data_IF_369817706314
#
_entry.id   IF_369817706314
#
_cell.length_a   1.000
_cell.length_b   1.000
_cell.length_c   1.000
_cell.angle_alpha   90.00
_cell.angle_beta   90.00
_cell.angle_gamma   90.00
#
_symmetry.space_group_name_H-M   'P 1'
#
loop_
_entity.id
_entity.type
_entity.pdbx_description
1 polymer ?
#
# COMPACT_ATOMS: atom_id res chain seq x y z
N UNK A 1 -2.81 118.17 5.47
CA UNK A 1 -2.22 119.08 4.53
C UNK A 1 -2.09 120.05 4.83
N UNK A 2 -2.86 120.76 5.72
CA UNK A 2 -3.00 122.23 6.07
C UNK A 2 -1.66 122.61 6.93
N UNK A 3 -1.31 121.85 8.01
CA UNK A 3 -0.06 121.98 9.37
C UNK A 3 1.19 122.21 7.77
N UNK A 4 1.69 121.10 7.59
CA UNK A 4 2.93 121.38 6.64
C UNK A 4 3.20 123.10 5.68
N UNK A 5 2.01 123.15 4.81
CA UNK A 5 2.64 124.39 4.04
C UNK A 5 2.17 125.74 4.77
N UNK A 6 1.87 126.01 6.17
CA UNK A 6 1.90 127.01 7.14
C UNK A 6 2.94 126.76 8.17
N UNK A 7 3.59 125.79 7.90
CA UNK A 7 4.81 125.69 9.32
C UNK A 7 5.98 125.71 8.03
N UNK A 8 6.09 125.47 6.83
CA UNK A 8 7.16 126.19 5.88
C UNK A 8 6.86 128.09 5.85
N UNK A 9 6.31 128.42 5.39
CA UNK A 9 6.17 129.95 5.29
C UNK A 9 6.51 130.13 6.34
N UNK A 10 6.34 129.97 7.83
CA UNK A 10 6.63 129.61 9.02
C UNK A 10 8.35 129.98 9.37
N UNK A 11 8.68 128.87 8.94
CA UNK A 11 10.31 128.30 8.91
C UNK A 11 10.97 129.52 7.75
N UNK A 12 10.43 130.01 7.04
CA UNK A 12 10.41 130.81 5.70
C UNK A 12 10.99 131.88 6.38
N UNK A 13 10.27 132.77 6.79
CA UNK A 13 9.96 133.92 7.57
C UNK A 13 11.11 134.28 8.97
N UNK A 14 11.65 132.98 9.57
CA UNK A 14 12.06 132.63 10.73
C UNK A 14 13.73 132.73 10.27
N UNK A 15 14.14 132.16 9.10
CA UNK A 15 15.09 132.21 8.45
C UNK A 15 15.37 133.43 8.35
N UNK A 16 14.35 134.37 7.45
CA UNK A 16 14.47 136.09 7.27
C UNK A 16 14.87 136.56 8.31
N UNK A 17 14.25 136.84 9.30
CA UNK A 17 14.36 137.43 10.28
C UNK A 17 15.60 136.88 11.25
N UNK A 18 16.63 135.74 10.90
CA UNK A 18 18.02 135.36 11.22
C UNK A 18 18.84 136.07 10.05
N UNK A 19 18.73 136.83 9.22
CA UNK A 19 19.25 137.45 8.25
C UNK A 19 19.70 136.90 6.99
N UNK A 20 19.11 136.03 6.70
CA UNK A 20 19.15 135.29 5.29
C UNK A 20 18.24 136.22 4.61
N UNK A 21 18.56 136.29 3.35
CA UNK A 21 18.13 136.87 2.12
C UNK A 21 17.05 136.14 1.47
N UNK A 22 15.52 136.44 1.26
CA UNK A 22 14.46 135.87 0.78
C UNK A 22 14.92 134.37 -0.36
N UNK A 23 15.88 134.46 -1.02
CA UNK A 23 16.17 133.68 -2.11
C UNK A 23 16.61 132.87 -1.27
N UNK A 24 17.88 133.08 -0.74
CA UNK A 24 18.48 132.02 0.20
C UNK A 24 17.46 131.34 1.53
N UNK A 25 16.86 132.06 1.91
CA UNK A 25 15.56 131.20 2.53
C UNK A 25 14.71 130.34 1.84
N UNK A 26 14.67 130.70 0.66
CA UNK A 26 13.68 129.73 -0.49
C UNK A 26 14.70 128.60 -0.32
N UNK A 27 15.61 128.16 -0.84
CA UNK A 27 16.85 127.40 -1.33
C UNK A 27 16.73 126.55 -0.10
N UNK A 28 17.18 127.12 0.95
CA UNK A 28 16.52 126.42 1.91
C UNK A 28 16.14 125.99 3.01
N UNK A 29 14.24 126.19 2.47
CA UNK A 29 13.45 125.66 2.37
C UNK A 29 13.08 124.60 1.49
N UNK A 30 13.28 124.82 0.21
CA UNK A 30 12.81 123.57 -0.89
C UNK A 30 14.20 122.49 -0.65
N UNK A 31 14.84 123.01 -0.34
CA UNK A 31 16.29 122.02 -0.33
C UNK A 31 15.76 120.96 0.88
N UNK A 32 15.01 121.88 2.09
CA UNK A 32 14.88 120.80 3.40
C UNK A 32 13.36 119.94 3.30
N UNK A 33 12.57 120.72 1.99
CA UNK A 33 11.14 119.99 2.24
C UNK A 33 11.45 119.19 0.86
N UNK A 34 12.54 119.06 -0.18
CA UNK A 34 12.97 118.21 -0.99
C UNK A 34 13.32 116.47 0.07
N UNK A 35 14.01 117.26 1.12
CA UNK A 35 15.04 116.08 1.65
C UNK A 35 13.87 115.56 2.65
N UNK A 36 12.80 116.28 3.30
CA UNK A 36 12.29 115.59 3.70
C UNK A 36 10.83 114.35 3.33
N UNK A 37 10.46 115.06 1.81
CA UNK A 37 9.65 113.77 1.07
C UNK A 37 10.70 112.74 0.54
N UNK A 38 12.28 112.47 0.90
CA UNK A 38 12.65 111.10 0.54
C UNK A 38 12.66 110.70 1.60
N UNK A 39 12.55 111.35 3.07
CA UNK A 39 12.86 110.66 4.35
C UNK A 39 11.45 109.30 4.19
N UNK A 40 11.88 108.19 4.22
CA UNK A 40 10.39 107.13 5.45
C UNK A 40 9.90 107.96 6.19
N UNK A 41 8.55 108.13 6.54
CA UNK A 41 7.60 108.50 7.14
C UNK A 41 7.58 107.85 8.38
N UNK A 42 6.99 108.60 9.72
CA UNK A 42 7.09 108.01 10.82
C UNK A 42 5.98 106.59 10.70
N UNK A 43 4.90 106.56 9.79
CA UNK A 43 3.99 105.58 9.58
C UNK A 43 4.34 104.44 8.94
N UNK A 44 5.26 104.57 7.64
CA UNK A 44 6.49 103.60 6.98
C UNK A 44 6.88 103.05 8.36
N UNK A 45 7.96 103.36 9.39
CA UNK A 45 8.76 103.00 10.05
C UNK A 45 7.71 102.40 11.06
N UNK A 46 6.99 102.99 11.41
CA UNK A 46 5.99 101.52 12.62
C UNK A 46 5.51 100.56 11.73
N UNK A 47 5.17 100.51 10.23
CA UNK A 47 4.42 99.01 9.83
C UNK A 47 6.13 98.17 9.38
N UNK A 48 7.36 98.97 9.29
CA UNK A 48 8.21 97.88 9.34
C UNK A 48 8.95 97.67 10.78
N UNK A 49 8.46 98.39 11.77
CA UNK A 49 8.82 97.98 13.17
C UNK A 49 7.73 96.67 13.10
N UNK A 50 6.65 96.64 12.68
CA UNK A 50 5.69 95.74 13.08
C UNK A 50 5.88 94.28 12.16
N UNK A 51 6.24 94.74 11.10
CA UNK A 51 6.34 93.41 10.31
C UNK A 51 8.05 92.86 10.64
N UNK A 52 8.45 93.59 11.28
CA UNK A 52 10.37 93.06 11.78
C UNK A 52 10.14 91.75 13.20
N UNK A 53 8.71 92.90 14.39
CA UNK A 53 8.31 92.08 14.88
C UNK A 53 7.27 90.93 15.05
N UNK A 54 6.97 90.43 13.80
CA UNK A 54 6.18 89.46 13.29
C UNK A 54 7.41 88.30 12.39
N UNK A 55 7.93 89.01 11.64
CA UNK A 55 9.60 88.10 11.33
C UNK A 55 10.66 87.63 12.32
N UNK A 56 10.77 88.31 13.35
CA UNK A 56 11.27 87.36 14.85
C UNK A 56 10.49 86.48 15.62
N UNK A 57 9.11 86.65 15.68
CA UNK A 57 8.42 85.49 16.01
C UNK A 57 8.73 84.24 15.14
N UNK A 58 8.39 84.80 13.73
CA UNK A 58 8.04 83.53 12.51
C UNK A 58 9.75 82.88 12.81
N UNK A 59 10.84 83.33 12.73
CA UNK A 59 11.94 82.89 12.92
C UNK A 59 12.39 82.44 14.22
N UNK A 60 11.49 82.35 15.59
CA UNK A 60 11.59 81.65 16.66
C UNK A 60 10.98 80.55 16.35
N UNK A 61 9.77 80.09 15.97
CA UNK A 61 8.88 79.43 15.62
C UNK A 61 9.56 77.99 14.55
N UNK A 62 10.30 78.95 13.31
CA UNK A 62 11.15 78.24 12.20
C UNK A 62 12.14 77.76 13.36
N UNK A 63 12.74 78.10 14.18
CA UNK A 63 14.10 76.98 15.10
C UNK A 63 13.69 76.04 15.52
N UNK A 64 12.34 76.56 16.44
CA UNK A 64 11.77 75.61 17.29
C UNK A 64 11.49 74.25 16.42
N UNK A 65 10.49 74.63 15.04
CA UNK A 65 10.74 73.19 14.02
C UNK A 65 11.46 72.60 13.74
N UNK A 66 12.68 73.32 13.62
CA UNK A 66 13.85 72.75 13.04
C UNK A 66 14.76 72.14 13.97
N UNK A 67 14.45 72.52 15.63
CA UNK A 67 14.75 71.61 16.29
C UNK A 67 14.16 70.08 16.56
N UNK A 68 13.02 70.38 16.31
CA UNK A 68 11.74 68.86 16.46
C UNK A 68 12.12 67.98 15.53
N UNK A 69 12.43 68.78 13.97
CA UNK A 69 13.09 67.86 12.91
C UNK A 69 14.18 66.93 13.25
N UNK A 70 15.06 67.73 13.73
CA UNK A 70 16.19 67.09 14.19
C UNK A 70 15.90 66.06 15.22
N UNK A 71 15.37 66.22 15.98
CA UNK A 71 14.92 64.93 17.30
C UNK A 71 14.23 63.83 16.41
N UNK A 72 13.57 63.72 15.75
CA UNK A 72 12.92 63.44 14.19
C UNK A 72 13.55 62.59 13.71
N UNK A 73 15.09 63.54 12.97
CA UNK A 73 15.86 62.27 12.01
C UNK A 73 16.87 61.88 13.00
N UNK A 74 17.19 61.93 14.09
CA UNK A 74 17.96 61.22 14.82
C UNK A 74 17.15 59.97 15.84
N UNK A 75 16.05 60.13 16.01
CA UNK A 75 14.89 58.98 16.15
C UNK A 75 14.66 57.65 14.59
N UNK A 76 14.63 58.19 13.41
CA UNK A 76 14.45 57.44 12.33
C UNK A 76 15.83 57.14 12.29
N UNK A 77 16.68 57.62 12.40
CA UNK A 77 18.13 57.00 12.40
C UNK A 77 18.54 55.60 13.69
N UNK A 78 17.84 55.62 14.68
CA UNK A 78 17.98 54.89 15.60
C UNK A 78 17.28 53.73 15.39
N UNK A 79 15.64 53.73 14.61
CA UNK A 79 14.80 52.98 13.78
C UNK A 79 15.26 52.13 12.82
N UNK A 80 16.68 53.15 11.91
CA UNK A 80 17.08 52.32 10.58
C UNK A 80 18.20 50.91 10.86
N UNK A 81 18.99 51.42 12.19
CA UNK A 81 19.81 51.30 12.74
C UNK A 81 19.46 49.74 13.52
N UNK A 82 18.50 49.74 14.23
CA UNK A 82 16.98 48.57 14.25
C UNK A 82 16.61 48.07 13.83
N UNK A 83 16.53 48.47 12.90
CA UNK A 83 16.05 47.49 11.36
C UNK A 83 16.99 46.37 11.05
N UNK A 84 17.94 47.81 10.28
CA UNK A 84 19.45 46.54 10.12
C UNK A 84 20.08 45.53 11.14
N UNK A 85 20.09 45.91 12.55
CA UNK A 85 20.01 44.57 13.38
C UNK A 85 19.58 43.64 13.21
N UNK A 86 17.71 43.61 13.01
CA UNK A 86 16.72 43.25 12.51
C UNK A 86 17.30 41.75 11.18
N UNK A 87 17.07 42.79 10.26
CA UNK A 87 17.35 41.89 9.23
C UNK A 87 18.95 40.83 9.21
N UNK A 88 19.97 41.61 9.83
CA UNK A 88 20.79 40.55 9.88
C UNK A 88 20.87 39.12 10.81
N UNK A 89 19.90 39.72 11.58
CA UNK A 89 19.54 38.63 12.77
C UNK A 89 18.69 37.45 12.00
N UNK A 90 17.70 37.80 11.58
CA UNK A 90 16.40 37.20 10.16
C UNK A 90 17.54 36.67 9.50
N UNK A 91 18.22 36.81 8.76
CA UNK A 91 19.66 36.03 8.08
C UNK A 91 20.11 35.21 8.28
N UNK A 92 20.47 35.66 9.72
CA UNK A 92 21.59 34.26 10.43
C UNK A 92 20.77 33.17 10.75
N UNK A 93 19.27 33.51 11.25
CA UNK A 93 18.22 32.53 11.44
C UNK A 93 18.10 31.96 10.81
N UNK A 94 17.68 32.03 9.16
CA UNK A 94 17.65 31.65 7.97
C UNK A 94 18.66 31.02 7.30
N UNK A 95 19.84 31.05 7.88
CA UNK A 95 21.09 30.48 7.27
C UNK A 95 21.02 29.03 8.21
N UNK A 96 21.18 29.36 9.40
CA UNK A 96 21.20 28.21 10.56
C UNK A 96 19.99 26.85 10.51
N UNK A 97 18.59 27.96 10.22
CA UNK A 97 17.81 26.53 9.39
C UNK A 97 17.98 25.99 8.39
N UNK A 98 18.40 27.11 7.60
CA UNK A 98 19.02 25.66 6.42
C UNK A 98 19.56 24.77 6.45
N UNK A 99 21.14 25.33 7.40
CA UNK A 99 21.77 23.93 7.53
C UNK A 99 21.26 22.97 8.75
N UNK A 100 21.14 23.38 9.28
CA UNK A 100 19.98 22.98 10.45
C UNK A 100 19.14 21.26 9.30
N UNK A 101 18.13 21.75 8.18
CA UNK A 101 17.20 20.91 7.45
C UNK A 101 18.40 20.45 6.65
N UNK A 102 19.44 20.91 6.47
CA UNK A 102 20.29 20.32 5.20
C UNK A 102 21.05 18.81 6.08
N UNK A 103 21.86 19.12 6.89
CA UNK A 103 22.19 18.06 7.86
C UNK A 103 21.36 16.84 8.51
N UNK A 104 19.89 17.60 8.82
CA UNK A 104 18.96 16.14 8.95
C UNK A 104 18.18 15.77 7.48
N UNK A 105 18.07 16.37 6.39
CA UNK A 105 18.06 15.75 5.46
C UNK A 105 19.04 14.73 4.58
N UNK A 106 20.19 14.93 4.81
CA UNK A 106 21.19 14.05 4.98
C UNK A 106 21.35 12.83 5.88
N UNK A 107 20.83 13.17 6.55
CA UNK A 107 20.81 11.84 7.85
C UNK A 107 19.83 11.18 7.42
N UNK A 108 18.80 11.44 7.64
CA UNK A 108 17.55 10.82 6.76
C UNK A 108 17.77 9.95 5.71
N UNK A 109 18.81 10.59 4.58
CA UNK A 109 18.99 9.83 3.23
C UNK A 109 19.98 8.46 3.86
N UNK A 110 20.73 8.82 4.41
CA UNK A 110 21.78 7.89 5.24
C UNK A 110 21.27 6.22 6.08
N UNK A 111 20.00 7.38 6.25
CA UNK A 111 18.84 6.01 7.51
C UNK A 111 18.26 5.30 6.75
N UNK A 112 17.75 6.08 5.21
CA UNK A 112 16.71 5.31 4.40
C UNK A 112 17.60 3.99 3.51
N UNK A 113 18.71 4.33 3.33
CA UNK A 113 19.73 3.82 2.11
C UNK A 113 20.38 2.23 3.20
N UNK A 114 20.63 2.70 4.41
CA UNK A 114 21.01 1.73 5.72
C UNK A 114 19.24 0.64 5.35
N UNK A 115 18.08 1.16 5.95
CA UNK A 115 17.13 0.46 6.33
C UNK A 115 16.77 -0.14 4.62
N UNK A 116 16.54 -0.17 3.57
CA UNK A 116 16.52 -0.43 2.45
C UNK A 116 17.46 -1.29 1.87
N UNK A 117 19.16 -1.24 2.55
CA UNK A 117 19.68 -2.24 2.54
C UNK A 117 19.43 -3.79 3.23
N UNK A 118 19.25 -3.30 4.08
CA UNK A 118 19.17 -4.59 5.53
C UNK A 118 17.52 -5.43 5.04
N UNK A 119 16.85 -4.51 4.07
CA UNK A 119 15.46 -5.26 4.16
C UNK A 119 15.19 -6.09 2.70
N UNK A 120 16.31 -5.77 1.32
CA UNK A 120 16.83 -6.51 0.64
C UNK A 120 17.20 -7.11 0.89
N UNK A 121 18.32 -7.46 1.79
CA UNK A 121 19.15 -8.70 2.51
C UNK A 121 18.16 -9.63 3.22
N UNK A 122 16.98 -9.00 4.19
CA UNK A 122 16.43 -9.62 4.12
C UNK A 122 15.54 -10.81 3.17
N UNK A 123 14.61 -9.87 2.40
CA UNK A 123 13.92 -10.40 1.38
C UNK A 123 14.53 -11.65 0.45
N UNK A 124 16.38 -11.66 0.22
CA UNK A 124 16.79 -12.55 -0.50
C UNK A 124 16.82 -13.33 0.54
N UNK A 125 17.20 -13.58 1.73
CA UNK A 125 17.78 -14.44 2.71
C UNK A 125 16.48 -15.28 2.88
N UNK A 126 15.03 -14.42 3.05
CA UNK A 126 13.72 -15.50 3.04
C UNK A 126 13.04 -15.97 1.71
N UNK A 127 13.53 -15.72 0.26
CA UNK A 127 13.20 -16.22 -1.12
C UNK A 127 14.34 -17.43 -1.05
N UNK A 128 15.71 -17.65 -0.74
CA UNK A 128 16.03 -18.67 -0.58
C UNK A 128 16.23 -19.55 0.28
N UNK A 129 15.77 -19.43 1.89
CA UNK A 129 14.84 -20.15 2.37
C UNK A 129 13.93 -21.09 1.95
N UNK A 130 12.98 -20.26 1.18
CA UNK A 130 11.66 -20.83 0.81
C UNK A 130 12.03 -21.61 -0.23
N UNK A 131 13.03 -21.01 -1.49
CA UNK A 131 13.14 -22.28 -2.30
C UNK A 131 13.62 -23.39 -2.10
N UNK A 132 14.72 -23.09 -0.99
CA UNK A 132 15.33 -24.93 -0.40
C UNK A 132 14.35 -25.45 0.23
N UNK A 133 13.57 -25.21 1.36
CA UNK A 133 12.08 -25.58 1.80
C UNK A 133 11.33 -26.32 0.65
N UNK A 134 11.18 -25.81 -0.97
CA UNK A 134 10.33 -26.11 -1.56
C UNK A 134 11.18 -27.49 -2.65
N UNK A 135 12.12 -27.10 -2.57
CA UNK A 135 13.67 -28.19 -3.20
C UNK A 135 13.36 -29.54 -2.09
N UNK A 136 13.66 -29.12 -1.02
CA UNK A 136 13.25 -30.50 -0.01
C UNK A 136 11.89 -31.32 -0.15
N UNK A 137 10.97 -30.41 -0.07
CA UNK A 137 9.03 -30.43 -0.16
C UNK A 137 9.20 -31.73 -1.55
N UNK A 138 9.57 -31.34 -2.49
CA UNK A 138 9.62 -31.85 -4.02
C UNK A 138 10.01 -33.02 -3.87
N UNK A 139 11.50 -33.08 -3.43
CA UNK A 139 12.53 -34.15 -3.32
C UNK A 139 11.73 -35.35 -2.25
N UNK A 140 11.20 -35.15 -1.30
CA UNK A 140 10.39 -36.00 -0.27
C UNK A 140 9.08 -36.57 -0.88
N UNK A 141 8.51 -35.79 -2.06
CA UNK A 141 7.01 -36.22 -2.18
C UNK A 141 7.19 -37.26 -3.52
N UNK A 142 8.61 -37.04 -4.17
CA UNK A 142 8.98 -37.47 -4.86
C UNK A 142 9.16 -38.99 -4.76
N UNK A 143 10.00 -39.27 -3.37
CA UNK A 143 10.63 -40.27 -2.95
C UNK A 143 9.21 -41.01 -2.00
N UNK A 144 8.33 -40.48 -1.66
CA UNK A 144 7.41 -41.06 -1.37
C UNK A 144 6.24 -41.53 -2.36
N UNK A 145 6.18 -40.98 -3.59
CA UNK A 145 5.93 -41.34 -4.79
C UNK A 145 6.31 -42.83 -5.00
N UNK A 146 7.65 -42.90 -5.10
CA UNK A 146 8.28 -44.31 -5.92
C UNK A 146 8.09 -44.77 -4.87
N UNK A 147 8.40 -45.21 -3.27
CA UNK A 147 8.64 -45.99 -2.39
C UNK A 147 6.64 -46.20 -2.59
N UNK A 148 5.60 -45.60 -2.15
CA UNK A 148 3.84 -46.06 -2.50
C UNK A 148 4.22 -47.01 -3.83
N UNK A 149 4.18 -46.27 -5.31
CA UNK A 149 4.00 -47.47 -6.61
C UNK A 149 4.85 -48.65 -6.28
N UNK A 150 6.05 -48.89 -5.68
CA UNK A 150 6.69 -49.63 -5.63
C UNK A 150 5.80 -50.63 -4.97
N UNK A 151 5.38 -50.37 -3.68
CA UNK A 151 4.98 -50.89 -2.38
C UNK A 151 3.39 -51.69 -3.38
N UNK A 152 2.70 -50.40 -4.00
CA UNK A 152 1.65 -51.38 -4.81
C UNK A 152 1.66 -52.03 -5.84
N UNK A 153 3.10 -51.98 -6.18
CA UNK A 153 3.42 -52.90 -7.25
C UNK A 153 3.39 -54.49 -6.35
N UNK A 154 4.42 -54.69 -5.74
CA UNK A 154 4.71 -55.99 -4.44
C UNK A 154 3.23 -56.75 -4.50
N UNK A 155 2.48 -55.58 -4.17
CA UNK A 155 0.91 -55.89 -3.19
C UNK A 155 0.34 -56.51 -4.44
N UNK A 156 0.41 -56.28 -5.41
CA UNK A 156 -0.62 -56.87 -6.32
C UNK A 156 -0.17 -57.99 -7.29
N UNK A 157 1.22 -58.40 -7.13
CA UNK A 157 2.15 -59.43 -7.91
C UNK A 157 1.89 -60.43 -6.88
N UNK A 158 1.51 -60.36 -5.25
CA UNK A 158 1.69 -61.13 -4.37
C UNK A 158 -0.14 -61.17 -4.51
N UNK A 159 -0.70 -60.01 -4.89
CA UNK A 159 -1.98 -60.91 -4.98
C UNK A 159 -2.76 -61.79 -6.08
N UNK A 160 -1.98 -61.15 -7.37
CA UNK A 160 -2.36 -62.24 -8.45
C UNK A 160 -1.79 -63.71 -8.21
N UNK A 161 -0.53 -63.54 -7.33
CA UNK A 161 0.04 -64.85 -7.24
C UNK A 161 -0.93 -65.83 -6.38
N UNK A 162 -1.35 -65.19 -5.47
CA UNK A 162 -2.34 -65.43 -4.43
C UNK A 162 -3.46 -66.47 -5.07
N UNK A 163 -4.32 -65.47 -5.74
CA UNK A 163 -5.55 -66.27 -6.42
C UNK A 163 -4.89 -67.20 -7.65
N UNK A 164 -4.14 -66.76 -8.57
CA UNK A 164 -3.58 -68.17 -9.10
C UNK A 164 -3.82 -69.67 -8.80
N UNK A 165 -2.54 -69.37 -7.45
CA UNK A 165 -2.77 -70.75 -6.39
C UNK A 165 -4.13 -71.34 -5.63
N UNK A 166 -5.22 -70.08 -5.35
CA UNK A 166 -6.39 -70.42 -4.61
C UNK A 166 -7.24 -71.05 -6.39
N UNK A 167 -6.97 -70.73 -7.63
CA UNK A 167 -7.72 -71.41 -8.40
C UNK A 167 -7.47 -72.49 -8.89
N UNK A 168 -5.84 -72.47 -8.93
CA UNK A 168 -5.10 -74.30 -9.57
C UNK A 168 -5.58 -75.53 -8.22
N UNK A 169 -5.60 -74.95 -7.24
CA UNK A 169 -6.22 -75.83 -6.30
C UNK A 169 -7.84 -76.36 -5.92
N UNK A 170 -8.50 -75.20 -6.27
CA UNK A 170 -9.76 -75.17 -6.47
C UNK A 170 -10.16 -75.88 -7.98
N UNK A 171 -9.62 -75.94 -8.76
CA UNK A 171 -9.67 -76.91 -10.08
C UNK A 171 -9.45 -78.49 -9.82
N UNK A 172 -8.33 -78.27 -9.16
CA UNK A 172 -8.13 -79.74 -9.12
C UNK A 172 -8.82 -80.42 -7.90
N UNK A 173 -9.38 -79.69 -7.31
CA UNK A 173 -10.35 -80.45 -5.84
C UNK A 173 -11.62 -80.71 -6.49
N UNK A 174 -12.20 -79.92 -7.70
CA UNK A 174 -13.36 -79.82 -8.30
C UNK A 174 -13.21 -81.13 -9.23
N UNK A 175 -11.82 -81.51 -9.76
CA UNK A 175 -11.67 -82.27 -10.41
C UNK A 175 -11.85 -83.91 -10.39
N UNK A 176 -10.51 -83.49 -8.89
CA UNK A 176 -11.13 -85.08 -8.15
C UNK A 176 -12.02 -85.36 -7.55
N UNK A 177 -13.21 -84.60 -7.13
CA UNK A 177 -14.41 -84.57 -6.38
C UNK A 177 -15.35 -85.10 -7.80
N UNK A 178 -15.45 -84.59 -9.18
CA UNK A 178 -15.85 -85.39 -9.95
C UNK A 178 -15.36 -86.42 -10.38
N UNK A 179 -13.87 -86.98 -10.63
CA UNK A 179 -13.71 -88.31 -10.42
C UNK A 179 -14.11 -89.27 -9.53
N UNK A 180 -14.16 -88.99 -8.56
CA UNK A 180 -14.99 -89.67 -7.33
C UNK A 180 -16.01 -90.31 -7.40
N UNK A 181 -17.14 -88.94 -8.10
CA UNK A 181 -18.27 -89.26 -7.92
C UNK A 181 -18.64 -89.95 -9.34
N UNK A 182 -17.84 -90.12 -10.91
CA UNK A 182 -17.98 -90.46 -11.74
C UNK A 182 -18.26 -92.25 -11.38
N UNK A 183 -16.90 -92.63 -10.50
CA UNK A 183 -16.20 -93.53 -10.31
C UNK A 183 -17.36 -94.28 -9.03
N UNK A 184 -18.12 -93.49 -8.05
CA UNK A 184 -19.15 -93.85 -7.49
C UNK A 184 -20.53 -94.32 -8.23
N UNK A 185 -21.06 -93.65 -9.48
CA UNK A 185 -21.79 -93.66 -10.13
C UNK A 185 -21.41 -95.18 -10.87
N UNK A 186 -20.49 -95.34 -11.07
CA UNK A 186 -20.46 -96.52 -12.09
C UNK A 186 -20.11 -97.90 -11.38
N UNK A 187 -19.86 -97.45 -10.50
CA UNK A 187 -19.73 -98.64 -8.97
C UNK A 187 -20.94 -99.30 -8.72
N UNK A 188 -21.92 -98.22 -8.41
CA UNK A 188 -23.30 -97.86 -8.35
C UNK A 188 -24.56 -98.84 -9.21
N UNK A 189 -24.01 -98.68 -10.74
CA UNK A 189 -24.80 -99.20 -12.07
C UNK A 189 -24.20 -100.43 -12.17
N UNK A 190 -23.04 -100.93 -12.16
CA UNK A 190 -22.35 -102.53 -12.33
C UNK A 190 -23.30 -103.00 -11.01
N UNK A 191 -23.18 -102.41 -9.74
CA UNK A 191 -23.79 -103.16 -8.72
C UNK A 191 -25.47 -103.48 -8.55
N UNK A 192 -25.64 -102.62 -9.89
CA UNK A 192 -27.44 -102.83 -9.62
C UNK A 192 -27.91 -103.78 -10.87
N UNK A 193 -26.89 -103.71 -11.69
CA UNK A 193 -26.79 -104.64 -13.29
C UNK A 193 -26.48 -106.12 -12.34
N UNK A 194 -25.69 -105.85 -11.79
CA UNK A 194 -25.06 -107.72 -11.30
C UNK A 194 -26.71 -107.81 -10.23
N UNK A 195 -27.17 -107.08 -9.57
CA UNK A 195 -28.11 -107.77 -8.56
C UNK A 195 -29.63 -107.88 -9.77
N UNK A 196 -29.66 -107.16 -10.42
CA UNK A 196 -30.93 -107.42 -11.46
C UNK A 196 -30.42 -108.90 -12.44
N UNK A 197 -29.45 -108.83 -12.94
CA UNK A 197 -28.86 -110.60 -13.69
C UNK A 197 -29.26 -111.50 -12.82
N UNK A 198 -28.80 -111.68 -11.25
CA UNK A 198 -29.04 -112.59 -10.04
C UNK A 198 -30.48 -112.41 -10.53
N UNK A 199 -31.02 -111.55 -10.23
CA UNK A 199 -32.73 -111.54 -9.92
C UNK A 199 -33.06 -112.53 -10.98
N UNK A 200 -32.83 -112.20 -12.39
CA UNK A 200 -33.42 -112.73 -13.37
C UNK A 200 -33.11 -114.33 -13.18
N UNK A 201 -31.45 -114.40 -13.26
CA UNK A 201 -31.08 -116.19 -12.68
C UNK A 201 -32.01 -116.72 -11.95
N UNK A 202 -32.57 -115.96 -10.58
CA UNK A 202 -33.34 -117.45 -9.91
C UNK A 202 -35.24 -117.08 -10.08
N UNK A 203 -35.28 -116.09 -10.97
CA UNK A 203 -36.65 -116.28 -11.95
C UNK A 203 -36.87 -117.36 -12.95
N UNK A 204 -35.47 -117.03 -14.06
CA UNK A 204 -35.37 -118.24 -14.61
C UNK A 204 -34.89 -119.99 -13.92
N UNK A 205 -34.42 -119.93 -12.79
CA UNK A 205 -34.53 -121.56 -12.35
C UNK A 205 -35.67 -121.61 -11.99
N UNK A 206 -36.61 -120.47 -11.31
CA UNK A 206 -37.59 -120.73 -10.80
C UNK A 206 -38.74 -121.37 -11.91
N UNK A 207 -38.51 -120.45 -12.66
CA UNK A 207 -39.30 -121.17 -14.06
C UNK A 207 -39.11 -122.53 -14.43
N UNK A 208 -37.50 -122.81 -14.86
CA UNK A 208 -37.02 -124.46 -14.99
C UNK A 208 -37.35 -125.50 -14.31
N UNK A 209 -37.77 -124.45 -12.60
CA UNK A 209 -38.38 -125.84 -11.48
C UNK A 209 -39.74 -126.27 -12.17
N UNK A 210 -40.34 -125.31 -12.35
CA UNK A 210 -42.29 -125.42 -12.76
C UNK A 210 -42.01 -125.99 -13.80
N UNK A 211 -41.30 -125.86 -14.77
CA UNK A 211 -41.39 -127.07 -16.00
C UNK A 211 -40.82 -128.07 -15.65
N UNK A 212 -39.90 -128.26 -15.48
CA UNK A 212 -39.52 -129.58 -14.68
C UNK A 212 -40.79 -130.27 -13.57
N UNK A 213 -41.02 -129.74 -13.03
CA UNK A 213 -42.42 -130.37 -12.73
C UNK A 213 -43.57 -130.60 -13.34
N UNK A 214 -43.96 -129.78 -14.12
CA UNK A 214 -44.89 -129.84 -14.98
C UNK A 214 -44.82 -130.73 -16.29
N UNK A 215 -43.41 -131.36 -16.83
CA UNK A 215 -43.10 -132.47 -17.86
C UNK A 215 -43.30 -133.54 -16.93
N UNK A 216 -42.40 -133.52 -15.17
CA UNK A 216 -42.90 -134.72 -14.56
C UNK A 216 -44.08 -135.51 -14.07
N UNK A 217 -45.36 -134.55 -14.03
CA UNK A 217 -46.37 -134.62 -14.05
C UNK A 217 -47.46 -135.06 -15.38
N UNK A 218 -46.85 -134.49 -16.23
CA UNK A 218 -47.20 -135.19 -17.54
C UNK A 218 -46.61 -136.11 -18.62
N UNK A 219 -45.82 -137.00 -17.90
CA UNK A 219 -44.58 -137.40 -18.51
C UNK A 219 -46.13 -139.20 -18.01
N UNK A 220 -46.32 -139.20 -17.43
CA UNK A 220 -47.36 -140.69 -16.70
C UNK A 220 -48.86 -140.48 -18.09
N UNK A 221 -49.14 -139.37 -17.91
CA UNK A 221 -49.89 -139.17 -19.04
C UNK A 221 -49.71 -139.48 -20.31
N UNK A 222 -48.30 -138.97 -21.20
CA UNK A 222 -47.82 -139.55 -22.07
C UNK A 222 -47.94 -141.12 -22.79
N UNK A 223 -47.41 -141.49 -21.36
CA UNK A 223 -46.61 -143.17 -21.10
C UNK A 223 -48.32 -143.67 -21.74
N UNK A 224 -49.43 -143.65 -20.79
CA UNK A 224 -50.54 -143.90 -20.96
C UNK A 224 -51.28 -144.12 -22.35
N UNK A 225 -51.04 -142.59 -22.95
CA UNK A 225 -51.78 -142.21 -24.46
C UNK A 225 -50.58 -143.35 -25.71
N UNK A 226 -49.38 -143.18 -24.80
CA UNK A 226 -48.28 -144.36 -26.41
C UNK A 226 -48.98 -145.63 -26.33
N UNK A 227 -48.96 -145.83 -24.72
CA UNK A 227 -49.16 -147.52 -24.72
C UNK A 227 -50.85 -147.67 -25.58
N UNK A 228 -51.81 -146.76 -25.46
CA UNK A 228 -52.94 -146.71 -25.88
C UNK A 228 -53.22 -146.79 -27.48
N UNK A 229 -52.30 -146.01 -28.09
CA UNK A 229 -51.69 -145.62 -29.33
C UNK A 229 -51.16 -146.96 -30.09
N UNK A 230 -50.15 -148.04 -29.48
CA UNK A 230 -49.50 -149.33 -29.63
C UNK A 230 -50.23 -150.34 -29.48
N UNK A 231 -51.50 -150.34 -29.09
CA UNK A 231 -52.91 -151.32 -29.40
C UNK A 231 -53.44 -151.21 -30.80
#
# INVERSE_FOLDING_TARGET
>A
MQSTAVEWREARRKLEEVGFDPSQAEALVEMVSSREQQLATRDDVAVLRGDVAVLKHDVALLKDDVADLKVGMASIEGRLDGLTAVVDTLRREARDRHESLRKELNARIDALEVSVGARLEAFSSELNGRMTALEGDVTGRMTALEAGVTGRMTELEAGVTGRMTELEAGVTGRMAALEAGVTGRMTALEGGLTGRMDGLGSQLTTIKWFLGAMIAMMAPATVALVRLALL
#
